data_IF_932320957614
#
_entry.id   IF_932320957614
#
_cell.length_a   1.000
_cell.length_b   1.000
_cell.length_c   1.000
_cell.angle_alpha   90.00
_cell.angle_beta   90.00
_cell.angle_gamma   90.00
#
_symmetry.space_group_name_H-M   'P 1'
#
loop_
_entity.id
_entity.type
_entity.pdbx_description
1 polymer ?
#
# COMPACT_ATOMS: atom_id res chain seq x y z
N UNK A 1 8.56 2.77 0.78
CA UNK A 1 9.74 3.08 1.09
C UNK A 1 10.19 3.60 0.00
N UNK A 2 10.31 3.10 -1.49
CA UNK A 2 10.44 3.10 -2.54
C UNK A 2 10.23 4.52 -3.13
N UNK A 3 8.89 4.69 -3.02
CA UNK A 3 8.83 6.43 -3.72
C UNK A 3 9.62 7.29 -2.95
N UNK A 4 10.16 7.45 -1.68
CA UNK A 4 11.23 8.39 -1.37
C UNK A 4 12.42 8.59 -2.32
N UNK A 5 12.72 7.37 -2.76
CA UNK A 5 13.87 6.86 -3.51
C UNK A 5 13.87 7.84 -4.64
N UNK A 6 12.81 7.39 -5.54
CA UNK A 6 12.20 8.05 -6.53
C UNK A 6 11.93 9.81 -6.41
N UNK A 7 11.26 9.89 -5.50
CA UNK A 7 11.48 11.32 -5.06
C UNK A 7 12.87 12.35 -4.79
N UNK A 8 13.73 11.51 -3.96
CA UNK A 8 15.29 11.83 -3.62
C UNK A 8 15.87 11.81 -5.27
N UNK A 9 15.43 11.15 -5.94
CA UNK A 9 16.21 11.43 -7.62
C UNK A 9 15.44 12.26 -8.13
N UNK A 10 14.26 12.70 -8.02
CA UNK A 10 13.64 13.68 -8.91
C UNK A 10 13.92 15.17 -8.08
N UNK A 11 14.34 14.76 -7.28
CA UNK A 11 14.88 16.42 -6.31
C UNK A 11 16.53 16.56 -6.86
N UNK A 12 16.91 15.94 -7.91
CA UNK A 12 18.71 16.24 -8.50
C UNK A 12 19.16 15.76 -7.92
N UNK A 13 19.16 14.27 -6.54
CA UNK A 13 20.38 13.56 -6.05
C UNK A 13 20.65 12.77 -7.36
N UNK A 14 21.64 12.37 -7.52
CA UNK A 14 22.57 11.87 -8.22
C UNK A 14 23.32 10.50 -8.02
N UNK A 15 23.68 9.07 -7.89
CA UNK A 15 24.25 8.31 -7.57
C UNK A 15 23.80 7.85 -6.25
N UNK A 16 22.75 7.49 -6.57
CA UNK A 16 21.88 7.06 -5.36
C UNK A 16 21.98 4.89 -5.27
N UNK A 17 22.27 4.37 -4.26
CA UNK A 17 22.22 2.78 -4.25
C UNK A 17 21.05 2.27 -3.22
N UNK A 18 20.51 1.42 -2.85
CA UNK A 18 19.64 1.09 -2.44
C UNK A 18 19.81 -0.33 -1.88
N UNK A 19 19.98 -0.07 -0.59
CA UNK A 19 21.03 -1.77 -0.22
C UNK A 19 19.89 -2.26 0.61
N UNK A 20 19.01 -3.70 -0.22
CA UNK A 20 18.76 -4.80 0.38
C UNK A 20 18.82 -6.34 1.07
N UNK A 21 19.01 -5.96 2.45
CA UNK A 21 19.54 -7.34 2.83
C UNK A 21 19.31 -8.74 2.33
N UNK A 22 18.09 -8.86 1.92
CA UNK A 22 17.29 -9.84 1.54
C UNK A 22 17.15 -9.73 -0.07
N UNK A 23 15.65 -10.14 -0.62
CA UNK A 23 15.69 -9.99 -2.10
C UNK A 23 14.24 -8.88 -2.04
N UNK A 24 14.57 -8.07 -3.39
CA UNK A 24 13.04 -7.12 -3.75
C UNK A 24 11.56 -7.87 -3.32
N UNK A 25 11.08 -6.83 -2.08
CA UNK A 25 9.63 -7.42 -1.63
C UNK A 25 9.71 -7.85 -0.91
N UNK A 26 10.76 -8.73 -0.05
CA UNK A 26 11.13 -9.40 0.80
C UNK A 26 10.24 -9.38 2.06
N UNK A 27 10.05 -8.20 2.22
CA UNK A 27 9.74 -7.92 3.82
C UNK A 27 8.21 -7.63 3.56
N UNK A 28 7.79 -6.66 4.38
CA UNK A 28 6.01 -6.75 4.52
C UNK A 28 5.72 -6.89 3.44
N UNK A 29 6.30 -6.02 2.08
CA UNK A 29 5.52 -5.95 1.05
C UNK A 29 5.14 -7.07 0.55
N UNK A 30 5.58 -8.63 0.71
CA UNK A 30 5.35 -9.64 0.62
C UNK A 30 4.47 -10.28 1.61
N UNK A 31 3.75 -9.38 2.69
CA UNK A 31 2.85 -9.78 3.72
C UNK A 31 2.12 -9.15 3.82
N UNK A 32 1.03 -9.13 2.79
CA UNK A 32 -0.27 -7.60 3.40
C UNK A 32 -1.69 -8.46 2.66
N UNK A 33 -2.47 -8.01 2.92
CA UNK A 33 -3.94 -7.95 1.74
C UNK A 33 -3.79 -7.68 0.85
N UNK A 34 -3.01 -7.05 0.20
CA UNK A 34 -3.02 -6.69 -1.09
C UNK A 34 -4.46 -5.32 -1.25
N UNK A 35 -4.85 -5.28 -0.45
CA UNK A 35 -6.59 -4.72 -0.03
C UNK A 35 -5.87 -2.66 -0.26
N UNK A 36 -6.86 -2.05 -1.23
CA UNK A 36 -6.47 -0.73 -1.26
C UNK A 36 -7.80 -0.21 -1.11
N UNK A 37 -7.92 0.87 -0.09
CA UNK A 37 -9.40 1.09 -0.12
C UNK A 37 -9.03 2.59 0.64
N UNK A 38 -10.07 3.77 0.99
CA UNK A 38 -10.03 4.94 1.92
C UNK A 38 -11.31 4.82 2.88
N UNK A 39 -12.12 3.85 2.98
CA UNK A 39 -13.46 3.78 4.14
C UNK A 39 -13.41 3.69 5.29
N UNK A 40 -12.44 4.07 5.43
CA UNK A 40 -11.94 4.75 7.29
C UNK A 40 -12.74 5.30 8.20
N UNK A 41 -13.09 5.70 9.42
CA UNK A 41 -14.19 5.74 10.06
C UNK A 41 -13.54 7.19 10.90
N UNK A 42 -12.47 7.52 11.05
CA UNK A 42 -11.84 8.76 11.20
C UNK A 42 -10.99 9.45 10.22
N UNK A 43 -11.97 10.87 10.48
CA UNK A 43 -11.51 11.94 9.33
C UNK A 43 -9.87 11.79 8.56
N UNK A 44 -8.76 12.03 9.94
CA UNK A 44 -7.51 12.17 9.66
C UNK A 44 -7.41 10.83 8.79
N UNK A 45 -7.66 9.64 8.97
CA UNK A 45 -7.36 8.21 8.62
C UNK A 45 -7.91 8.49 6.82
N UNK A 46 -9.23 8.45 7.03
CA UNK A 46 -10.27 8.85 5.93
C UNK A 46 -8.98 9.72 4.62
N UNK A 47 -9.02 10.64 4.91
CA UNK A 47 -8.17 11.56 4.24
C UNK A 47 -6.57 11.51 4.11
N UNK A 48 -6.24 10.63 4.42
CA UNK A 48 -4.87 10.15 4.59
C UNK A 48 -4.54 8.87 2.86
N UNK A 49 -5.80 8.07 3.01
CA UNK A 49 -5.87 6.99 2.46
C UNK A 49 -6.71 7.34 1.47
N UNK A 50 -7.79 8.22 1.26
CA UNK A 50 -8.46 9.00 -0.32
C UNK A 50 -7.31 9.37 -0.96
N UNK A 51 -6.25 10.05 -0.14
CA UNK A 51 -5.07 11.00 -1.43
C UNK A 51 -4.49 9.55 -1.40
N UNK A 52 -3.91 8.94 -1.28
CA UNK A 52 -3.15 7.62 -1.56
C UNK A 52 -4.00 6.51 -2.88
N UNK A 53 -5.50 6.65 -2.23
CA UNK A 53 -6.27 5.46 -3.46
C UNK A 53 -5.79 6.65 -4.78
N UNK A 54 -6.21 7.85 -4.79
CA UNK A 54 -5.83 8.60 -5.98
C UNK A 54 -4.55 8.64 -6.69
N UNK A 55 -3.44 8.64 -5.47
CA UNK A 55 -2.06 8.20 -6.32
C UNK A 55 -1.84 6.66 -6.65
N UNK A 56 -2.65 5.75 -6.31
CA UNK A 56 -3.19 4.49 -6.58
C UNK A 56 -3.09 4.26 -7.87
N UNK A 57 -4.65 5.10 -8.21
CA UNK A 57 -5.50 5.14 -9.75
C UNK A 57 -4.32 5.87 -10.52
N UNK A 58 -3.48 6.41 -10.44
CA UNK A 58 -2.53 7.49 -11.57
C UNK A 58 -1.37 6.58 -11.61
N UNK A 59 -0.85 5.64 -10.26
CA UNK A 59 0.75 5.16 -10.42
C UNK A 59 1.03 3.73 -11.49
N UNK A 60 0.08 3.46 -12.43
CA UNK A 60 0.41 2.14 -13.22
C UNK A 60 0.91 3.04 -14.01
N UNK A 61 0.09 4.27 -14.85
CA UNK A 61 0.63 5.31 -15.59
C UNK A 61 1.62 5.96 -15.50
N UNK A 62 1.95 6.51 -13.91
CA UNK A 62 3.46 6.87 -13.76
C UNK A 62 4.66 6.25 -13.54
N UNK A 63 4.31 5.06 -13.45
CA UNK A 63 5.24 3.52 -13.87
C UNK A 63 5.52 3.40 -14.98
N UNK A 64 5.12 3.20 -15.49
CA UNK A 64 4.83 2.72 -16.82
C UNK A 64 4.77 1.05 -16.72
N UNK A 65 3.82 0.53 -16.07
CA UNK A 65 3.72 -1.02 -15.76
C UNK A 65 2.59 -1.05 -14.92
N UNK A 66 1.63 -2.12 -15.50
CA UNK A 66 0.64 -2.61 -14.90
C UNK A 66 1.22 -4.06 -14.00
N UNK A 67 0.85 -3.22 -12.83
CA UNK A 67 0.94 -4.28 -11.35
C UNK A 67 -0.21 -4.97 -10.71
N UNK A 68 -1.68 -4.79 -11.92
CA UNK A 68 -3.20 -5.48 -11.64
C UNK A 68 -3.61 -4.92 -10.41
N UNK A 69 -3.55 -2.96 -10.49
CA UNK A 69 -4.59 -2.96 -9.58
C UNK A 69 -5.95 -2.81 -10.02
N UNK A 70 -6.94 -3.77 -9.70
CA UNK A 70 -8.57 -3.96 -10.33
C UNK A 70 -9.22 -3.36 -8.95
N UNK A 71 -9.81 -2.31 -9.56
CA UNK A 71 -10.92 -1.61 -8.86
C UNK A 71 -12.21 -2.35 -8.78
N UNK A 72 -12.52 -3.62 -8.29
CA UNK A 72 -13.95 -4.07 -8.50
C UNK A 72 -14.50 -3.80 -7.12
N UNK A 73 -14.23 -2.64 -6.41
CA UNK A 73 -14.87 -2.85 -5.17
C UNK A 73 -14.25 -3.50 -3.76
N UNK A 74 -14.36 -3.01 -2.66
CA UNK A 74 -14.42 -3.78 -1.48
C UNK A 74 -15.93 -3.64 -0.45
N UNK A 75 -15.80 -5.13 0.06
CA UNK A 75 -17.41 -5.01 0.73
C UNK A 75 -17.38 -5.56 2.29
N UNK A 76 -17.85 -5.03 3.12
CA UNK A 76 -17.50 -5.45 4.48
C UNK A 76 -19.02 -5.94 4.68
N UNK A 77 -19.12 -7.08 4.96
CA UNK A 77 -19.90 -7.95 5.24
C UNK A 77 -20.84 -7.68 6.64
N UNK A 78 -21.93 -7.42 7.10
CA UNK A 78 -22.67 -7.31 8.50
C UNK A 78 -23.10 -8.78 8.63
N UNK A 79 -23.22 -8.91 10.21
CA UNK A 79 -24.09 -9.96 10.41
C UNK A 79 -24.71 -9.70 11.84
N UNK A 80 -24.55 -8.99 12.28
CA UNK A 80 -25.61 -8.10 13.33
C UNK A 80 -25.65 -6.80 13.61
N UNK A 81 -27.13 -6.75 14.05
CA UNK A 81 -27.34 -5.33 14.49
C UNK A 81 -26.20 -4.25 14.71
N UNK A 82 -25.63 -4.88 15.69
CA UNK A 82 -24.08 -4.03 15.92
C UNK A 82 -23.06 -3.32 14.77
N UNK A 83 -22.97 -4.55 13.63
CA UNK A 83 -22.69 -4.68 12.67
C UNK A 83 -22.91 -3.18 11.57
N UNK A 84 -24.56 -4.48 11.65
CA UNK A 84 -25.10 -2.85 10.91
C UNK A 84 -25.03 -1.18 11.22
N UNK A 85 -25.10 -0.85 12.67
CA UNK A 85 -25.01 0.02 12.90
C UNK A 85 -23.29 0.85 13.14
N UNK A 86 -22.64 -0.21 13.31
CA UNK A 86 -21.45 0.35 12.83
C UNK A 86 -20.81 0.63 11.20
N UNK A 87 -21.43 -0.32 10.59
CA UNK A 87 -21.34 0.08 8.79
C UNK A 87 -21.96 1.11 8.67
N UNK A 88 -23.55 1.62 9.16
CA UNK A 88 -24.05 3.04 8.66
C UNK A 88 -23.03 4.21 9.26
N UNK A 89 -22.73 4.08 10.15
CA UNK A 89 -22.16 5.23 10.74
C UNK A 89 -21.11 5.21 10.10
N UNK A 90 -20.41 4.41 9.78
CA UNK A 90 -18.88 4.80 8.53
C UNK A 90 -18.87 5.14 7.48
N UNK A 91 -20.32 4.53 6.97
CA UNK A 91 -20.77 4.80 5.59
C UNK A 91 -21.18 6.60 5.60
N UNK A 92 -21.65 7.11 6.74
CA UNK A 92 -22.10 8.57 6.38
C UNK A 92 -20.81 8.99 7.24
N UNK A 93 -19.80 8.79 7.89
CA UNK A 93 -18.78 9.53 8.00
C UNK A 93 -17.84 9.66 6.81
N UNK A 94 -18.08 8.91 5.93
CA UNK A 94 -17.17 8.63 4.54
C UNK A 94 -17.64 9.28 3.89
N UNK A 95 -19.41 9.28 3.73
CA UNK A 95 -19.76 10.49 2.52
C UNK A 95 -19.61 11.91 3.13
N UNK A 96 -19.32 11.95 4.47
CA UNK A 96 -18.97 13.70 4.86
C UNK A 96 -17.54 13.80 4.14
N UNK A 97 -16.56 12.90 4.08
CA UNK A 97 -15.29 13.28 3.95
C UNK A 97 -15.18 12.73 1.98
N UNK A 98 -16.35 13.02 1.47
CA UNK A 98 -16.28 12.55 -0.04
C UNK A 98 -15.72 11.09 -0.41
N UNK A 99 -15.95 10.21 0.33
CA UNK A 99 -15.34 9.11 -0.01
C UNK A 99 -16.63 7.85 -0.34
N UNK A 100 -16.36 7.77 -1.67
CA UNK A 100 -17.38 6.75 -1.89
C UNK A 100 -17.93 5.86 -1.63
N UNK A 101 -18.24 5.56 0.08
CA UNK A 101 -18.90 4.59 0.57
C UNK A 101 -20.97 4.42 0.53
N UNK A 102 -20.73 3.47 0.47
CA UNK A 102 -22.38 2.62 0.70
C UNK A 102 -22.67 1.91 1.70
N UNK A 103 -24.02 1.82 1.87
CA UNK A 103 -24.11 0.95 2.25
C UNK A 103 -25.40 -0.29 1.28
N UNK A 104 -25.31 -1.73 1.66
CA UNK A 104 -25.56 -2.13 0.47
C UNK A 104 -26.71 -3.02 0.80
N UNK A 105 -27.52 -3.45 0.32
CA UNK A 105 -28.60 -4.84 1.22
C UNK A 105 -28.03 -6.23 0.92
N UNK A 106 -28.80 -7.57 1.60
CA UNK A 106 -28.19 -8.80 1.53
C UNK A 106 -28.26 -8.93 -0.29
N UNK A 107 -29.37 -8.71 -0.59
CA UNK A 107 -29.63 -8.70 -2.12
C UNK A 107 -28.78 -8.20 -3.23
N UNK A 108 -28.24 -7.13 -2.90
CA UNK A 108 -27.32 -6.17 -3.78
C UNK A 108 -25.72 -6.70 -3.37
N UNK A 109 -25.42 -7.13 -2.45
CA UNK A 109 -24.27 -8.18 -1.70
C UNK A 109 -24.47 -9.60 -3.06
N UNK A 110 -25.44 -9.90 -2.83
CA UNK A 110 -26.07 -11.49 -4.08
C UNK A 110 -25.54 -10.74 -5.28
N UNK A 111 -25.72 -10.00 -5.59
CA UNK A 111 -25.55 -9.13 -7.11
C UNK A 111 -24.50 -8.98 -7.28
N UNK A 112 -23.67 -8.85 -6.41
CA UNK A 112 -21.83 -8.17 -6.80
C UNK A 112 -20.79 -8.71 -6.67
N UNK A 113 -21.29 -10.23 -5.63
CA UNK A 113 -20.64 -11.24 -5.28
C UNK A 113 -21.69 -12.21 -5.44
N UNK A 114 -21.91 -13.07 -6.58
CA UNK A 114 -22.99 -14.31 -6.22
C UNK A 114 -22.47 -15.62 -5.60
N UNK A 115 -21.07 -15.67 -5.50
CA UNK A 115 -20.39 -17.08 -4.69
C UNK A 115 -21.24 -16.57 -3.22
N UNK A 116 -21.41 -15.92 -2.48
CA UNK A 116 -21.34 -15.12 -1.23
C UNK A 116 -23.12 -16.14 -1.03
N UNK A 117 -23.45 -16.59 0.10
CA UNK A 117 -24.80 -17.11 0.77
C UNK A 117 -24.95 -16.27 1.52
N UNK A 118 -26.34 -15.45 0.94
CA UNK A 118 -27.54 -14.68 1.70
C UNK A 118 -28.67 -14.91 2.13
N UNK A 119 -28.63 -16.66 2.38
CA UNK A 119 -29.83 -17.05 2.98
C UNK A 119 -30.37 -16.80 4.58
N UNK A 120 -31.10 -16.42 4.61
CA UNK A 120 -31.69 -16.07 6.14
C UNK A 120 -31.48 -17.75 6.94
N UNK A 121 -31.08 -18.88 6.70
CA UNK A 121 -31.42 -19.77 7.41
C UNK A 121 -29.86 -19.88 8.08
N UNK A 122 -28.94 -19.15 7.43
CA UNK A 122 -27.33 -19.38 8.25
C UNK A 122 -27.40 -18.79 9.58
N UNK A 123 -26.12 -19.68 10.60
CA UNK A 123 -26.08 -19.00 11.72
C UNK A 123 -26.14 -17.47 11.98
N UNK A 124 -25.35 -17.19 10.98
CA UNK A 124 -24.79 -15.29 10.53
C UNK A 124 -25.29 -15.46 9.53
N UNK A 125 -26.63 -14.73 9.09
CA UNK A 125 -27.00 -14.31 7.98
C UNK A 125 -26.24 -12.77 7.62
N UNK A 126 -26.14 -12.64 6.45
CA UNK A 126 -25.24 -11.39 5.69
C UNK A 126 -26.98 -10.34 6.13
N UNK A 127 -26.24 -9.34 6.88
CA UNK A 127 -27.86 -8.28 7.49
C UNK A 127 -27.31 -7.08 6.13
N UNK A 128 -26.43 -7.21 4.98
CA UNK A 128 -25.71 -5.92 4.41
C UNK A 128 -24.14 -5.96 4.34
N UNK A 129 -23.75 -4.97 4.04
CA UNK A 129 -22.55 -4.58 3.79
C UNK A 129 -22.13 -3.38 3.55
N UNK A 130 -21.11 -3.02 3.68
CA UNK A 130 -20.27 -1.64 3.20
C UNK A 130 -19.82 -1.86 2.16
N UNK A 131 -19.82 -1.10 1.25
CA UNK A 131 -18.88 -1.20 -0.63
C UNK A 131 -18.82 0.22 -0.75
N UNK A 132 -16.94 0.18 -1.21
CA UNK A 132 -16.87 1.10 -1.68
C UNK A 132 -15.70 1.01 -3.19
N UNK A 133 -16.77 1.35 -4.02
CA UNK A 133 -16.76 0.96 -5.46
C UNK A 133 -15.13 0.79 -6.01
N UNK A 134 -14.59 2.35 -5.77
CA UNK A 134 -13.25 2.65 -5.95
C UNK A 134 -12.06 1.77 -5.55
N UNK A 135 -12.70 1.03 -3.82
CA UNK A 135 -11.41 0.37 -3.51
C UNK A 135 -11.07 -0.95 -4.21
N UNK A 136 -10.01 -1.59 -4.00
CA UNK A 136 -9.80 -2.40 -4.89
C UNK A 136 -8.64 -3.52 -4.38
N UNK A 137 -7.80 -4.57 -5.34
CA UNK A 137 -6.58 -5.14 -5.32
C UNK A 137 -5.55 -4.50 -6.13
N UNK A 138 -4.46 -4.86 -5.48
CA UNK A 138 -2.90 -5.01 -6.68
C UNK A 138 -1.90 -6.06 -6.41
N UNK A 139 -1.88 -6.37 -7.27
CA UNK A 139 -0.51 -7.66 -6.93
C UNK A 139 0.93 -6.56 -6.24
N UNK A 140 1.13 -7.02 -5.41
CA UNK A 140 2.08 -6.63 -4.25
C UNK A 140 3.21 -6.43 -4.59
N UNK A 141 3.62 -7.96 -5.24
CA UNK A 141 5.01 -7.80 -6.03
C UNK A 141 5.32 -7.15 -6.99
N UNK A 142 3.87 -6.92 -8.02
CA UNK A 142 4.65 -6.09 -9.10
C UNK A 142 4.95 -5.08 -8.82
N UNK A 143 3.87 -4.48 -7.71
CA UNK A 143 4.04 -3.33 -7.34
C UNK A 143 5.39 -2.65 -6.91
N UNK A 144 5.99 -3.93 -6.34
CA UNK A 144 7.38 -3.72 -5.89
C UNK A 144 8.26 -3.60 -6.88
N UNK A 145 8.03 -4.78 -8.42
CA UNK A 145 9.06 -4.60 -9.16
C UNK A 145 8.91 -3.38 -10.22
N UNK A 146 7.62 -2.81 -10.17
CA UNK A 146 7.47 -1.55 -11.38
C UNK A 146 8.32 -0.12 -10.14
N UNK A 147 8.19 -0.13 -8.99
CA UNK A 147 9.12 1.14 -8.11
C UNK A 147 10.20 0.55 -8.62
N UNK A 148 10.54 -0.93 -8.80
CA UNK A 148 12.19 -1.01 -8.73
C UNK A 148 13.00 -1.00 -9.94
N UNK A 149 12.19 -0.77 -11.05
CA UNK A 149 12.23 -1.13 -12.80
C UNK A 149 12.16 0.76 -12.83
N UNK A 150 11.43 1.55 -12.34
CA UNK A 150 11.27 2.88 -12.36
C UNK A 150 12.86 3.24 -11.92
N UNK A 151 13.33 3.11 -10.76
CA UNK A 151 14.72 3.23 -9.87
C UNK A 151 15.47 2.76 -10.89
N UNK A 152 15.56 1.88 -11.24
CA UNK A 152 16.51 1.63 -12.49
C UNK A 152 17.15 1.78 -13.36
N UNK A 153 16.02 2.42 -14.09
CA UNK A 153 15.32 3.38 -15.39
C UNK A 153 16.31 5.02 -15.31
N UNK A 154 16.08 5.34 -13.81
CA UNK A 154 16.48 6.78 -13.32
C UNK A 154 17.96 6.40 -13.28
N UNK A 155 18.98 5.57 -13.18
CA UNK A 155 20.21 4.97 -12.66
C UNK A 155 20.11 5.22 -11.15
N UNK A 156 19.30 4.32 -10.46
CA UNK A 156 19.50 4.15 -8.98
C UNK A 156 20.23 2.58 -8.93
N UNK A 157 21.18 2.56 -7.80
CA UNK A 157 21.52 1.23 -7.74
C UNK A 157 20.78 0.35 -6.98
N UNK A 158 20.43 -1.10 -7.61
CA UNK A 158 19.70 -2.17 -6.67
C UNK A 158 20.06 -2.77 -6.02
N UNK A 159 21.15 -3.41 -4.58
CA UNK A 159 21.64 -4.28 -4.31
C UNK A 159 21.07 -5.17 -3.42
N UNK A 160 20.50 -6.35 -3.99
CA UNK A 160 19.87 -7.34 -3.35
C UNK A 160 20.79 -8.03 -2.55
N UNK A 161 20.52 -8.56 -1.68
CA UNK A 161 21.60 -9.59 -0.52
C UNK A 161 22.68 -9.00 -0.09
N UNK A 162 22.58 -7.84 0.07
CA UNK A 162 23.24 -6.69 0.46
C UNK A 162 23.03 -6.11 2.08
N UNK A 163 23.50 -7.06 3.03
CA UNK A 163 23.37 -6.40 4.43
C UNK A 163 24.27 -5.34 5.23
N UNK A 164 23.65 -4.24 5.53
CA UNK A 164 24.10 -2.82 6.53
C UNK A 164 24.68 -3.65 7.56
N UNK A 165 26.08 -3.64 7.98
CA UNK A 165 26.40 -4.72 9.32
C UNK A 165 26.64 -3.26 10.18
N UNK A 166 27.05 -2.20 9.69
CA UNK A 166 28.13 -0.85 10.31
C UNK A 166 27.66 0.47 9.78
N UNK A 167 28.04 1.25 10.41
CA UNK A 167 28.49 2.51 9.91
C UNK A 167 30.00 3.42 9.89
N UNK A 168 30.67 3.79 8.95
CA UNK A 168 31.83 4.46 9.24
C UNK A 168 31.63 5.56 9.70
N UNK A 169 31.88 6.77 10.60
CA UNK A 169 31.72 7.35 10.77
C UNK A 169 33.08 8.82 10.64
N UNK A 170 33.61 9.79 10.20
CA UNK A 170 34.12 10.73 10.71
C UNK A 170 33.75 12.04 11.68
N UNK A 171 34.03 11.90 12.67
CA UNK A 171 33.65 12.84 13.78
C UNK A 171 31.95 11.94 14.37
N UNK A 172 31.40 13.20 14.02
CA UNK A 172 29.29 13.05 14.09
C UNK A 172 29.00 12.55 12.75
N UNK A 173 29.74 12.95 11.57
CA UNK A 173 29.31 12.60 10.34
C UNK A 173 29.64 10.87 9.72
N UNK A 174 28.16 10.35 8.99
CA UNK A 174 28.37 9.48 8.22
C UNK A 174 28.74 9.33 7.27
N UNK A 175 30.32 8.73 7.30
CA UNK A 175 31.15 8.77 5.41
C UNK A 175 31.03 7.53 4.93
N UNK A 176 30.65 6.06 5.59
CA UNK A 176 30.61 4.86 4.78
C UNK A 176 30.02 4.29 5.58
N UNK A 177 29.29 2.97 4.41
CA UNK A 177 28.69 2.21 5.23
C UNK A 177 29.42 0.67 4.97
N UNK A 178 29.18 -0.22 6.30
CA UNK A 178 29.94 -1.55 5.98
C UNK A 178 29.21 -2.63 6.07
N UNK A 179 29.02 -3.25 4.81
CA UNK A 179 28.00 -4.60 4.63
C UNK A 179 28.60 -5.58 4.22
N UNK A 180 27.61 -6.94 4.26
CA UNK A 180 28.27 -8.43 3.63
C UNK A 180 28.97 -8.09 2.51
N UNK A 181 28.93 -7.00 1.26
CA UNK A 181 29.63 -7.47 0.24
C UNK A 181 30.80 -6.26 -0.04
N UNK A 182 31.32 -5.92 1.60
CA UNK A 182 32.14 -4.79 1.78
C UNK A 182 31.99 -3.60 1.71
N UNK A 183 33.09 -2.20 2.11
CA UNK A 183 32.30 -0.88 2.71
C UNK A 183 32.09 -0.02 1.19
N UNK A 184 31.12 0.44 1.70
CA UNK A 184 30.67 1.33 0.24
C UNK A 184 30.49 2.75 0.76
N UNK A 185 31.65 3.77 0.09
CA UNK A 185 31.14 5.49 0.77
C UNK A 185 30.25 6.28 0.14
N UNK A 186 29.58 6.88 1.25
CA UNK A 186 28.38 7.42 1.08
C UNK A 186 28.16 8.72 1.68
N UNK A 187 28.21 9.34 0.85
CA UNK A 187 28.11 11.06 1.81
C UNK A 187 26.83 11.29 2.71
N UNK A 188 25.76 10.86 2.55
CA UNK A 188 24.44 10.72 2.70
C UNK A 188 23.66 9.36 3.29
N UNK A 189 23.14 9.21 4.15
CA UNK A 189 22.89 7.62 4.32
C UNK A 189 21.50 7.46 4.80
N UNK A 190 20.52 6.96 4.50
CA UNK A 190 18.96 7.14 5.11
C UNK A 190 18.55 5.32 5.35
N UNK A 191 18.56 5.51 6.75
CA UNK A 191 17.75 4.25 7.32
C UNK A 191 16.31 4.09 6.87
N UNK A 192 15.69 3.41 6.30
CA UNK A 192 14.21 3.15 5.74
C UNK A 192 13.77 2.04 6.88
N UNK A 193 14.61 1.46 7.96
CA UNK A 193 14.28 0.09 8.75
C UNK A 193 14.45 0.39 10.37
N UNK A 194 14.61 0.96 10.71
CA UNK A 194 15.07 1.90 11.78
C UNK A 194 13.75 2.90 12.38
N UNK A 195 13.17 3.06 12.87
CA UNK A 195 12.02 3.73 13.89
C UNK A 195 12.61 4.46 15.16
#
# INVERSE_FOLDING_TARGET
>A
RRQRQMCIRDSGMTNIAVLERGWLAGGNMARNTTIIRSNYLWDESAAMYEHSLKLWEGLPEELEYDFLFSQRGVMNLAHTLQDVRESVRRVNANKLNGIDAEWITPEQVKELCPIINTSDELRYPVMGATYQPRAGIAKHDHVAWAFARKCDQMGVDIIQSCEVTGFVKDGERVVAVETSRGRINAGKVLSLIHI
#
